data_IF_158740563074
#
_entry.id   IF_158740563074
#
_cell.length_a   1.000
_cell.length_b   1.000
_cell.length_c   1.000
_cell.angle_alpha   90.00
_cell.angle_beta   90.00
_cell.angle_gamma   90.00
#
_symmetry.space_group_name_H-M   'P 1'
#
loop_
_entity.id
_entity.type
_entity.pdbx_description
1 polymer ?
#
# COMPACT_ATOMS: atom_id res chain seq x y z
N UNK A 1 -7.49 -7.53 9.45
CA UNK A 1 -7.86 -7.22 8.64
C UNK A 1 -7.45 -7.77 7.01
N UNK A 2 -8.57 -7.69 6.34
CA UNK A 2 -8.32 -8.74 4.84
C UNK A 2 -7.70 -7.20 3.78
N UNK A 3 -7.05 -7.12 2.88
CA UNK A 3 -6.51 -6.70 2.25
C UNK A 3 -7.66 -6.99 0.90
N UNK A 4 -8.51 -6.39 0.67
CA UNK A 4 -9.33 -6.69 -0.45
C UNK A 4 -8.30 -6.27 -2.27
N UNK A 5 -8.69 -7.38 -2.87
CA UNK A 5 -7.85 -7.51 -4.16
C UNK A 5 -9.06 -6.29 -5.09
N UNK A 6 -8.25 -5.23 -5.58
CA UNK A 6 -8.63 -4.26 -6.80
C UNK A 6 -9.07 -5.32 -7.93
N UNK A 7 -8.31 -6.12 -8.44
CA UNK A 7 -8.76 -6.63 -9.30
C UNK A 7 -9.65 -7.65 -9.60
N UNK A 8 -9.74 -8.69 -8.72
CA UNK A 8 -11.11 -9.67 -8.49
C UNK A 8 -12.01 -8.88 -7.02
N UNK A 9 -13.04 -8.46 -7.86
CA UNK A 9 -14.10 -7.92 -6.73
C UNK A 9 -14.46 -9.07 -5.92
N UNK A 10 -14.65 -8.59 -4.28
CA UNK A 10 -15.05 -9.14 -3.12
C UNK A 10 -13.69 -10.34 -2.88
N UNK A 11 -12.37 -10.49 -3.81
CA UNK A 11 -11.90 -11.30 -2.84
C UNK A 11 -10.57 -10.37 -2.62
N UNK A 12 -9.44 -11.14 -1.38
CA UNK A 12 -8.90 -10.76 -0.67
C UNK A 12 -6.88 -11.12 -1.30
N UNK A 13 -6.32 -10.17 -1.01
CA UNK A 13 -4.88 -10.39 -1.70
C UNK A 13 -4.45 -11.14 -0.37
N UNK A 14 -4.53 -10.83 0.68
CA UNK A 14 -3.63 -10.99 1.98
C UNK A 14 -4.60 -10.84 2.83
N UNK A 15 -4.39 -11.31 4.57
CA UNK A 15 -5.03 -10.70 5.70
C UNK A 15 -3.73 -10.72 6.52
N UNK A 16 -4.21 -9.60 7.37
CA UNK A 16 -2.97 -8.59 8.14
C UNK A 16 -3.48 -8.89 9.70
N UNK A 17 -2.80 -10.06 10.11
CA UNK A 17 -3.07 -10.12 11.92
C UNK A 17 -2.31 -9.20 12.20
N UNK A 18 -3.53 -8.96 13.67
CA UNK A 18 -3.23 -7.82 14.65
C UNK A 18 -2.48 -8.57 15.65
N UNK A 19 -2.20 -9.74 15.43
CA UNK A 19 -1.94 -10.59 17.02
C UNK A 19 -0.61 -10.17 17.51
N UNK A 20 -0.07 -10.30 18.84
CA UNK A 20 0.30 -9.45 19.69
C UNK A 20 0.95 -8.10 19.02
N UNK A 21 0.50 -7.46 18.34
CA UNK A 21 1.23 -6.27 17.87
C UNK A 21 -0.40 -5.25 18.97
N UNK A 22 0.39 -3.86 19.94
CA UNK A 22 -0.19 -3.27 20.72
C UNK A 22 -1.03 -2.04 19.78
N UNK A 23 -0.24 -2.07 18.73
CA UNK A 23 -1.02 -0.41 17.97
C UNK A 23 -0.28 -1.14 16.67
N UNK A 24 -1.39 -0.96 15.98
CA UNK A 24 -1.69 -1.05 14.44
C UNK A 24 -2.52 -0.87 13.19
N UNK A 25 -2.18 0.23 12.75
CA UNK A 25 -3.11 0.75 11.88
C UNK A 25 -2.70 0.24 10.16
N UNK A 26 -3.50 0.09 9.52
CA UNK A 26 -4.12 -0.27 8.10
C UNK A 26 -4.49 1.16 7.03
N UNK A 27 -3.58 1.25 6.28
CA UNK A 27 -4.42 2.22 5.20
C UNK A 27 -4.09 1.75 3.63
N UNK A 28 -5.00 1.90 2.72
CA UNK A 28 -5.05 1.69 1.19
C UNK A 28 -5.37 2.69 0.61
N UNK A 29 -4.03 3.28 -0.25
CA UNK A 29 -4.31 3.69 -1.58
C UNK A 29 -4.27 3.23 -3.24
N UNK A 30 -5.16 3.48 -3.74
CA UNK A 30 -5.52 2.72 -5.39
C UNK A 30 -6.52 3.51 -5.67
N UNK A 31 -6.63 3.31 -7.30
CA UNK A 31 -7.97 4.09 -8.16
C UNK A 31 -9.11 3.11 -7.95
N UNK A 32 -9.22 2.02 -7.22
CA UNK A 32 -10.57 1.11 -7.29
C UNK A 32 -11.61 2.21 -7.02
N UNK A 33 -11.21 2.82 -5.58
CA UNK A 33 -12.77 3.63 -5.01
C UNK A 33 -12.75 5.00 -6.08
N UNK A 34 -12.19 5.24 -6.60
CA UNK A 34 -11.73 7.43 -7.84
C UNK A 34 -11.15 7.13 -8.51
N UNK A 35 -11.02 6.43 -9.26
CA UNK A 35 -10.29 6.34 -10.42
C UNK A 35 -8.57 6.71 -10.08
N UNK A 36 -7.95 7.46 -10.90
CA UNK A 36 -7.09 8.36 -11.27
C UNK A 36 -6.75 9.50 -10.60
N UNK A 37 -7.12 9.86 -9.11
CA UNK A 37 -7.97 10.63 -8.26
C UNK A 37 -6.34 11.09 -7.49
N UNK A 38 -5.24 10.55 -7.54
CA UNK A 38 -3.97 10.66 -6.96
C UNK A 38 -3.01 11.66 -7.57
N UNK A 39 -2.72 12.25 -7.44
CA UNK A 39 -1.62 13.60 -7.81
C UNK A 39 -0.36 13.62 -7.65
N UNK A 40 0.16 13.62 -9.08
CA UNK A 40 2.01 13.06 -8.78
C UNK A 40 2.44 14.96 -8.89
N UNK A 41 3.08 15.24 -7.34
CA UNK A 41 2.98 17.13 -6.42
C UNK A 41 4.22 17.27 -7.33
N UNK A 42 4.94 16.35 -8.05
CA UNK A 42 6.24 17.07 -8.84
C UNK A 42 5.28 17.72 -10.37
N UNK A 43 4.44 17.03 -10.82
CA UNK A 43 3.58 17.36 -12.07
C UNK A 43 2.03 17.93 -12.02
N UNK A 44 1.59 18.22 -10.85
CA UNK A 44 0.45 18.73 -10.39
C UNK A 44 -1.01 17.63 -11.28
N UNK A 45 -0.61 16.57 -12.09
CA UNK A 45 -1.11 15.84 -12.77
C UNK A 45 -1.19 14.12 -11.96
N UNK A 46 -2.92 13.65 -12.46
CA UNK A 46 -2.71 12.31 -11.65
C UNK A 46 -1.54 11.47 -11.93
N UNK A 47 -0.86 11.05 -11.29
CA UNK A 47 -0.08 10.05 -10.75
C UNK A 47 0.19 8.90 -12.22
N UNK A 48 0.98 8.74 -12.72
CA UNK A 48 1.22 7.66 -13.84
C UNK A 48 2.21 7.00 -13.58
N UNK A 49 1.83 5.61 -12.83
CA UNK A 49 2.30 4.61 -12.04
C UNK A 49 1.84 2.97 -12.48
N UNK A 50 2.37 2.38 -12.21
CA UNK A 50 2.29 0.63 -12.65
C UNK A 50 1.20 0.05 -11.51
N UNK A 51 1.26 0.61 -10.24
CA UNK A 51 -0.01 0.26 -9.23
C UNK A 51 -1.42 0.27 -9.62
N UNK A 52 -1.92 -0.30 -8.68
CA UNK A 52 -3.81 -0.36 -8.66
C UNK A 52 -3.57 0.03 -7.48
N UNK A 53 -3.49 -0.46 -6.42
CA UNK A 53 -3.24 -0.29 -4.87
C UNK A 53 -1.58 -0.62 -4.59
N UNK A 54 -1.92 0.35 -3.08
CA UNK A 54 -0.50 0.74 -2.20
C UNK A 54 -1.42 0.24 -0.90
N UNK A 55 -1.15 -0.79 -0.05
CA UNK A 55 -1.45 -1.00 1.54
C UNK A 55 -0.66 -0.84 2.10
N UNK A 56 -0.37 0.00 3.19
CA UNK A 56 0.52 0.11 4.42
C UNK A 56 0.12 -0.13 5.61
N UNK A 57 1.14 -1.03 6.99
CA UNK A 57 0.87 -1.26 7.92
C UNK A 57 1.94 -0.06 8.31
N UNK A 58 1.46 0.28 9.77
CA UNK A 58 2.65 1.22 10.21
C UNK A 58 1.55 1.24 11.95
N UNK A 59 2.52 2.54 12.96
CA UNK A 59 1.88 2.77 14.37
C UNK A 59 1.18 3.12 13.85
N UNK A 60 0.90 4.39 13.26
CA UNK A 60 -0.16 5.47 13.02
C UNK A 60 -1.08 5.77 11.77
N UNK A 61 -2.54 5.52 11.99
CA UNK A 61 -3.15 5.85 10.98
C UNK A 61 -2.72 6.93 10.07
N UNK A 62 -2.14 8.33 10.39
CA UNK A 62 -1.75 9.57 9.69
C UNK A 62 -0.62 9.15 8.72
N UNK A 63 0.28 8.75 9.20
CA UNK A 63 1.83 7.95 8.34
C UNK A 63 1.60 6.59 7.39
N UNK A 64 0.30 5.90 8.02
CA UNK A 64 0.17 4.28 6.96
C UNK A 64 -0.67 5.23 5.69
N UNK A 65 -1.42 6.16 6.15
CA UNK A 65 -2.08 7.06 5.16
C UNK A 65 -2.00 7.64 3.91
N UNK A 66 -0.90 8.89 4.81
CA UNK A 66 0.56 9.67 3.78
C UNK A 66 1.08 8.87 2.88
N UNK A 67 1.71 7.58 3.48
CA UNK A 67 2.81 6.60 2.94
C UNK A 67 2.46 5.96 2.19
N UNK A 68 0.73 5.20 2.20
CA UNK A 68 0.43 4.82 1.16
C UNK A 68 -0.18 5.65 -0.41
N UNK A 69 -0.39 6.98 -0.17
CA UNK A 69 -0.58 8.07 -1.08
C UNK A 69 0.74 8.13 -2.19
N UNK A 70 1.35 8.39 -1.39
CA UNK A 70 3.06 8.81 -1.92
C UNK A 70 3.73 7.66 -2.73
N UNK A 71 3.54 6.69 -1.96
CA UNK A 71 4.29 4.99 -2.41
C UNK A 71 3.07 5.22 -3.33
N UNK A 72 1.96 5.21 -3.83
CA UNK A 72 1.25 5.25 -4.95
C UNK A 72 2.06 5.92 -6.52
N UNK A 73 2.52 6.87 -5.78
CA UNK A 73 2.44 8.37 -6.58
C UNK A 73 3.85 8.10 -7.17
N UNK A 74 4.75 7.46 -6.34
CA UNK A 74 5.83 7.26 -6.59
C UNK A 74 6.16 6.06 -7.88
N UNK A 75 5.21 4.73 -7.91
CA UNK A 75 5.18 4.05 -8.83
C UNK A 75 5.71 2.80 -8.13
N UNK A 76 5.76 1.25 -8.49
CA UNK A 76 6.31 0.43 -7.64
C UNK A 76 7.59 0.26 -6.99
N UNK A 77 8.57 0.38 -8.14
CA UNK A 77 9.85 0.18 -7.77
C UNK A 77 10.75 1.26 -6.88
N UNK A 78 10.33 2.58 -7.18
CA UNK A 78 10.54 4.12 -6.36
C UNK A 78 9.97 3.39 -5.00
N UNK A 79 8.40 3.23 -4.70
CA UNK A 79 7.79 3.23 -3.76
C UNK A 79 7.96 2.23 -2.66
N UNK A 80 8.22 1.20 -3.29
CA UNK A 80 8.97 0.04 -2.04
C UNK A 80 10.37 0.09 -1.74
N UNK A 81 11.02 0.76 -2.02
CA UNK A 81 12.37 1.14 -1.76
C UNK A 81 12.65 2.01 -1.24
N UNK A 82 11.53 3.25 -1.10
CA UNK A 82 11.43 4.13 0.25
C UNK A 82 10.48 3.96 1.29
N UNK A 83 9.54 2.78 1.03
CA UNK A 83 8.65 2.29 1.52
C UNK A 83 9.80 1.12 2.90
N UNK A 84 10.71 0.43 2.24
CA UNK A 84 11.46 -0.66 3.08
C UNK A 84 12.53 0.69 4.13
N UNK A 85 12.77 1.76 3.61
CA UNK A 85 13.60 2.77 4.41
C UNK A 85 13.30 3.55 5.43
N UNK A 86 11.50 3.11 5.79
CA UNK A 86 10.65 4.23 6.58
C UNK A 86 10.89 2.95 7.99
N UNK A 87 11.26 3.51 9.32
CA UNK A 87 11.47 2.82 10.73
C UNK A 87 9.93 2.64 10.37
N UNK A 88 9.32 1.30 11.27
CA UNK A 88 8.11 0.17 11.64
C UNK A 88 7.06 0.38 10.63
N UNK A 89 7.34 0.21 9.22
CA UNK A 89 6.69 0.77 8.00
C UNK A 89 6.62 -0.89 7.02
N UNK A 90 5.81 -1.63 6.85
CA UNK A 90 5.29 -2.76 5.80
C UNK A 90 4.61 -2.05 4.91
N UNK A 91 4.36 -2.58 4.08
CA UNK A 91 3.47 -2.74 3.19
C UNK A 91 3.43 -3.47 2.05
N UNK A 92 2.45 -4.05 1.41
CA UNK A 92 1.99 -4.80 0.02
C UNK A 92 1.52 -3.50 -1.29
N UNK A 93 2.29 -3.74 -2.24
CA UNK A 93 1.85 -3.14 -3.28
C UNK A 93 1.68 -4.52 -4.44
N UNK A 94 0.15 -4.23 -5.13
CA UNK A 94 -0.94 -4.53 -6.25
C UNK A 94 0.02 -3.45 -7.42
N UNK A 95 0.47 -4.66 -8.14
CA UNK A 95 0.59 -3.75 -9.99
C UNK A 95 -0.60 -4.25 -10.59
N UNK A 96 -0.80 -3.30 -12.00
CA UNK A 96 -1.55 -3.63 -12.86
C UNK A 96 -1.40 -4.91 -13.55
N UNK A 97 -0.63 -5.31 -13.67
CA UNK A 97 -0.28 -6.87 -14.17
C UNK A 97 -0.10 -8.52 -13.02
N UNK A 98 -0.82 -7.49 -12.28
CA UNK A 98 -1.17 -8.71 -10.74
C UNK A 98 -0.11 -9.07 -10.07
N UNK A 99 1.07 -8.18 -9.99
CA UNK A 99 2.52 -8.78 -9.51
C UNK A 99 2.18 -8.21 -8.13
N UNK A 100 2.22 -8.87 -6.69
CA UNK A 100 2.18 -8.44 -5.46
C UNK A 100 3.58 -8.44 -4.81
N UNK A 101 3.97 -7.00 -4.60
CA UNK A 101 5.51 -6.80 -4.04
C UNK A 101 5.11 -6.32 -2.58
N UNK A 102 6.20 -6.87 -1.59
CA UNK A 102 5.54 -6.31 -0.47
C UNK A 102 7.38 -6.18 0.57
N UNK A 103 7.09 -5.41 1.54
CA UNK A 103 8.70 -4.90 2.08
C UNK A 103 8.75 -6.55 2.96
N UNK A 104 10.06 -6.92 3.18
CA UNK A 104 10.31 -7.64 3.70
C UNK A 104 9.81 -8.00 5.15
N UNK A 105 9.48 -6.98 6.31
CA UNK A 105 8.46 -7.89 7.27
C UNK A 105 7.65 -7.76 7.15
N UNK A 106 6.57 -7.14 6.09
CA UNK A 106 5.13 -7.53 6.20
C UNK A 106 4.70 -9.12 6.25
N UNK A 107 6.07 -9.92 6.06
CA UNK A 107 5.93 -11.89 6.47
C UNK A 107 5.53 -11.92 7.41
N UNK A 108 5.69 -11.00 8.86
CA UNK A 108 5.50 -11.36 10.33
C UNK A 108 3.78 -10.92 10.27
N UNK A 109 3.58 -9.64 9.42
CA UNK A 109 2.07 -9.78 9.60
C UNK A 109 1.23 -10.32 8.86
N UNK A 110 1.24 -11.00 7.78
CA UNK A 110 0.22 -11.79 7.18
C UNK A 110 0.45 -13.36 7.62
N UNK A 111 -1.18 -13.69 7.86
CA UNK A 111 -1.92 -14.80 7.95
C UNK A 111 -1.97 -16.00 7.13
#
# INVERSE_FOLDING_TARGET
MGIADPLRPGGLIAVVSTAGASELAVATSGTAERGAHITDPRTGRPAVTDLVAVTVVAPHLTWADCWATAAFARGSRAGLGWLESLPDTEALLLTADGKVLHTAGLATHIA
#
